data_IF_155719343753
#
_entry.id   IF_155719343753
#
_cell.length_a   1.000
_cell.length_b   1.000
_cell.length_c   1.000
_cell.angle_alpha   90.00
_cell.angle_beta   90.00
_cell.angle_gamma   90.00
#
_symmetry.space_group_name_H-M   'P 1'
#
loop_
_entity.id
_entity.type
_entity.pdbx_description
1 polymer ?
#
# COMPACT_ATOMS: atom_id res chain seq x y z
N UNK A 1 -7.80 2.78 -24.82
CA UNK A 1 -7.74 3.49 -23.31
C UNK A 1 -6.61 4.46 -22.86
N UNK A 2 -6.74 5.16 -22.32
CA UNK A 2 -5.39 6.21 -22.34
C UNK A 2 -5.47 5.59 -20.59
N UNK A 3 -3.71 5.08 -20.94
CA UNK A 3 -3.07 5.04 -19.38
C UNK A 3 -3.30 6.51 -18.80
N UNK A 4 -3.96 7.31 -17.41
CA UNK A 4 -4.35 8.21 -17.46
C UNK A 4 -3.29 8.00 -16.22
N UNK A 5 -2.53 6.88 -15.60
CA UNK A 5 -1.77 6.65 -14.49
C UNK A 5 -0.17 6.90 -15.01
N UNK A 6 -0.12 7.00 -16.30
CA UNK A 6 1.55 6.76 -17.13
C UNK A 6 2.23 8.01 -16.60
N UNK A 7 3.54 8.05 -16.49
CA UNK A 7 4.60 8.19 -15.69
C UNK A 7 4.54 9.82 -16.18
N UNK A 8 4.10 10.22 -18.19
CA UNK A 8 4.23 11.57 -18.35
C UNK A 8 2.98 11.95 -18.29
N UNK A 9 1.77 11.28 -18.33
CA UNK A 9 0.46 12.03 -17.81
C UNK A 9 0.63 12.53 -16.55
N UNK A 10 0.89 11.67 -15.26
CA UNK A 10 1.24 12.36 -14.18
C UNK A 10 2.33 13.16 -13.55
N UNK A 11 3.46 13.16 -14.20
CA UNK A 11 4.18 14.21 -14.17
C UNK A 11 3.25 15.37 -15.02
N UNK A 12 2.90 15.60 -16.27
CA UNK A 12 1.91 16.91 -16.81
C UNK A 12 0.76 17.03 -16.05
N UNK A 13 0.32 16.61 -14.88
CA UNK A 13 -0.89 17.10 -14.27
C UNK A 13 0.16 17.48 -12.79
N UNK A 14 1.21 17.04 -12.36
CA UNK A 14 2.07 17.44 -11.03
C UNK A 14 2.77 18.79 -11.44
N UNK A 15 3.01 18.97 -12.80
CA UNK A 15 3.30 20.29 -13.00
C UNK A 15 2.37 21.74 -13.31
N UNK A 16 1.26 21.09 -13.48
CA UNK A 16 0.05 21.90 -13.49
C UNK A 16 -0.46 22.57 -12.70
N UNK A 17 0.03 21.34 -11.49
CA UNK A 17 -0.75 21.57 -9.58
C UNK A 17 0.30 22.37 -8.88
N UNK A 18 1.39 22.21 -9.18
CA UNK A 18 2.32 22.00 -8.41
C UNK A 18 2.27 23.70 -7.47
N UNK A 19 2.13 24.81 -8.16
CA UNK A 19 2.18 26.26 -7.83
C UNK A 19 1.14 26.04 -6.39
N UNK A 20 0.37 25.61 -6.01
CA UNK A 20 -0.59 25.13 -5.38
C UNK A 20 -0.35 24.38 -3.73
N UNK A 21 0.70 23.40 -3.98
CA UNK A 21 0.77 22.82 -2.99
C UNK A 21 1.75 23.18 -1.53
N UNK A 22 1.79 22.61 -0.56
CA UNK A 22 2.79 22.90 0.43
C UNK A 22 3.94 22.08 0.21
N UNK A 23 5.10 22.64 0.48
CA UNK A 23 6.68 22.39 -0.39
C UNK A 23 6.67 20.82 -0.38
N UNK A 24 6.40 20.73 1.67
CA UNK A 24 6.74 18.69 1.56
C UNK A 24 5.82 18.31 1.01
N UNK A 25 4.80 18.47 0.78
CA UNK A 25 3.63 17.72 -0.30
C UNK A 25 3.86 18.08 -1.77
N UNK A 26 4.53 18.75 -2.02
CA UNK A 26 5.17 18.66 -3.54
C UNK A 26 6.26 18.14 -3.68
N UNK A 27 7.44 17.94 -2.78
CA UNK A 27 8.83 17.27 -3.31
C UNK A 27 8.49 15.68 -2.97
N UNK A 28 7.19 15.28 -2.15
CA UNK A 28 6.78 13.91 -2.31
C UNK A 28 6.02 13.16 -3.57
N UNK A 29 5.15 14.30 -3.81
CA UNK A 29 4.75 13.70 -4.82
C UNK A 29 5.43 13.44 -6.32
N UNK A 30 6.38 14.56 -6.67
CA UNK A 30 7.28 15.14 -7.23
C UNK A 30 8.35 13.91 -7.19
N UNK A 31 8.61 13.21 -6.37
CA UNK A 31 9.46 12.04 -6.00
C UNK A 31 8.49 10.64 -6.63
N UNK A 32 7.57 10.50 -5.96
CA UNK A 32 6.69 9.23 -6.11
C UNK A 32 6.63 9.04 -7.62
N UNK A 33 6.20 9.82 -8.88
CA UNK A 33 5.85 10.34 -9.82
C UNK A 33 7.19 9.78 -10.53
N UNK A 34 8.63 11.04 -10.06
CA UNK A 34 9.84 9.63 -10.83
C UNK A 34 9.97 8.51 -10.71
N UNK A 35 9.79 7.76 -9.30
CA UNK A 35 9.62 6.30 -9.38
C UNK A 35 9.46 5.58 -10.00
N UNK A 36 7.75 5.75 -10.49
CA UNK A 36 6.98 5.62 -11.36
C UNK A 36 7.29 5.65 -12.73
N UNK A 37 8.16 6.69 -13.09
CA UNK A 37 8.73 6.63 -14.20
C UNK A 37 10.13 5.92 -14.53
N UNK A 38 11.00 5.25 -13.37
CA UNK A 38 11.33 4.25 -13.22
C UNK A 38 11.03 3.16 -13.22
N UNK A 39 9.99 2.67 -12.91
CA UNK A 39 8.97 1.74 -12.92
C UNK A 39 8.73 1.27 -14.59
N UNK A 40 8.15 1.72 -14.48
CA UNK A 40 7.46 2.21 -16.61
C UNK A 40 8.69 1.89 -17.46
N UNK A 41 9.95 2.06 -17.17
CA UNK A 41 11.74 1.89 -17.69
C UNK A 41 11.52 0.66 -17.42
N UNK A 42 11.36 0.00 -16.76
CA UNK A 42 11.83 -1.71 -16.44
C UNK A 42 10.84 -2.73 -16.31
N UNK A 43 10.55 -2.57 -18.05
CA UNK A 43 9.76 -3.34 -18.80
C UNK A 43 9.65 -5.09 -18.40
N UNK A 44 11.54 -5.44 -18.57
CA UNK A 44 11.37 -6.41 -18.30
C UNK A 44 12.13 -6.78 -17.06
N UNK A 45 12.30 -6.40 -16.36
CA UNK A 45 12.38 -6.68 -15.07
C UNK A 45 11.21 -6.34 -13.47
N UNK A 46 10.84 -7.46 -13.86
CA UNK A 46 9.63 -7.14 -12.50
C UNK A 46 9.89 -6.80 -11.20
N UNK A 47 10.69 -7.43 -10.78
CA UNK A 47 11.43 -7.27 -9.38
C UNK A 47 11.89 -5.87 -9.42
N UNK A 48 12.56 -5.49 -10.36
CA UNK A 48 12.80 -4.02 -9.97
C UNK A 48 11.60 -3.02 -10.63
N UNK A 49 10.80 -3.05 -11.39
CA UNK A 49 9.17 -2.36 -11.45
C UNK A 49 8.80 -2.61 -9.88
N UNK A 50 8.80 -3.78 -9.47
CA UNK A 50 7.70 -3.87 -8.03
C UNK A 50 9.02 -3.12 -6.84
N UNK A 51 10.04 -3.21 -6.73
CA UNK A 51 10.78 -2.20 -6.21
C UNK A 51 10.61 -0.65 -6.17
N UNK A 52 10.39 -0.43 -7.88
CA UNK A 52 10.56 1.23 -7.87
C UNK A 52 9.27 1.62 -7.52
N UNK A 53 8.03 0.56 -7.68
CA UNK A 53 6.63 1.20 -7.59
C UNK A 53 6.66 1.16 -5.77
N UNK A 54 7.19 0.22 -5.11
CA UNK A 54 7.43 0.04 -3.54
C UNK A 54 7.83 1.34 -3.33
N UNK A 55 9.03 2.26 -3.60
CA UNK A 55 9.57 3.25 -3.50
C UNK A 55 8.80 4.73 -3.81
N UNK A 56 8.20 4.66 -4.90
CA UNK A 56 7.01 5.08 -5.31
C UNK A 56 5.82 5.77 -4.06
N UNK A 57 5.52 4.36 -4.15
CA UNK A 57 4.57 4.34 -2.81
C UNK A 57 4.73 5.01 -1.11
N UNK A 58 6.17 4.47 -1.04
CA UNK A 58 6.79 5.13 -0.08
C UNK A 58 6.89 6.87 0.13
N UNK A 59 7.52 7.18 -0.65
CA UNK A 59 7.80 8.29 -1.08
C UNK A 59 6.11 9.46 -0.85
N UNK A 60 5.17 8.72 -1.70
CA UNK A 60 3.57 9.98 -1.66
C UNK A 60 3.00 9.61 -0.04
N UNK A 61 3.40 8.09 0.71
CA UNK A 61 3.13 7.92 2.04
C UNK A 61 3.59 8.98 2.94
N UNK A 62 5.16 8.65 2.64
CA UNK A 62 5.53 9.04 4.37
C UNK A 62 5.38 10.68 4.20
N UNK A 63 5.26 11.03 5.35
CA UNK A 63 5.17 12.24 6.60
C UNK A 63 6.57 12.41 6.80
N UNK A 64 6.94 13.64 6.40
CA UNK A 64 7.66 14.42 7.58
C UNK A 64 8.13 14.18 8.92
N UNK A 65 6.83 14.44 9.04
CA UNK A 65 6.18 14.56 11.01
C UNK A 65 6.50 12.72 11.42
N UNK A 66 5.98 11.99 10.77
CA UNK A 66 6.02 10.68 11.46
C UNK A 66 7.40 10.19 12.02
N UNK A 67 8.79 10.52 11.08
CA UNK A 67 10.09 9.99 11.33
C UNK A 67 10.51 10.96 12.97
N UNK A 68 9.59 11.54 13.79
CA UNK A 68 10.06 12.50 14.38
C UNK A 68 9.10 12.16 15.56
N UNK A 69 7.91 11.50 15.82
CA UNK A 69 7.30 10.55 16.48
C UNK A 69 7.19 9.56 16.91
N UNK A 70 7.45 8.86 18.02
CA UNK A 70 7.90 7.39 18.59
C UNK A 70 6.99 6.72 18.14
N UNK A 71 6.88 5.55 17.96
CA UNK A 71 6.56 4.08 17.47
C UNK A 71 5.36 3.71 18.04
N UNK A 72 4.25 4.09 18.56
CA UNK A 72 3.16 4.39 18.85
C UNK A 72 2.10 5.03 18.33
N UNK A 73 2.79 5.99 16.71
CA UNK A 73 1.57 6.73 16.16
C UNK A 73 1.43 6.24 14.90
N UNK A 74 2.58 5.37 14.54
CA UNK A 74 2.43 4.47 13.15
C UNK A 74 1.20 4.03 12.71
N UNK A 75 0.55 2.93 13.55
CA UNK A 75 -0.64 1.84 13.35
C UNK A 75 -1.73 2.72 12.72
N UNK A 76 -2.36 4.28 14.08
CA UNK A 76 -3.13 4.87 13.56
C UNK A 76 -2.97 6.12 12.44
N UNK A 77 -1.12 6.71 12.04
CA UNK A 77 -1.34 7.33 10.94
C UNK A 77 -1.55 6.27 9.33
N UNK A 78 -1.16 5.12 9.00
CA UNK A 78 -1.37 4.27 8.61
C UNK A 78 -2.48 3.77 8.49
N UNK A 79 -3.64 3.25 9.07
CA UNK A 79 -5.13 3.62 8.87
C UNK A 79 -5.74 4.83 8.45
N UNK A 80 -5.34 5.98 8.87
CA UNK A 80 -5.59 7.64 8.79
C UNK A 80 -5.81 7.52 6.61
N UNK A 81 -4.10 7.10 6.50
CA UNK A 81 -3.56 7.23 4.73
C UNK A 81 -4.54 6.54 4.12
N UNK A 82 -4.93 4.90 4.43
CA UNK A 82 -5.86 4.32 3.84
C UNK A 82 -7.43 4.68 3.63
N UNK A 83 -7.59 5.12 4.59
CA UNK A 83 -9.14 5.69 4.76
C UNK A 83 -9.12 6.85 4.19
N UNK A 84 -8.21 7.74 3.77
CA UNK A 84 -8.18 9.02 3.13
C UNK A 84 -8.04 8.74 1.31
N UNK A 85 -7.11 7.34 1.10
CA UNK A 85 -6.93 7.13 0.08
C UNK A 85 -8.25 6.95 -0.42
N UNK A 86 -9.00 5.67 0.12
CA UNK A 86 -10.12 4.94 -0.09
C UNK A 86 -11.43 6.22 -0.39
N UNK A 87 -11.33 7.27 0.54
CA UNK A 87 -12.46 7.85 0.08
C UNK A 87 -12.22 8.76 -0.96
N UNK A 88 -10.92 9.09 -1.47
CA UNK A 88 -10.80 9.80 -2.58
C UNK A 88 -10.51 8.51 -3.87
N UNK A 89 -11.12 7.23 -3.79
CA UNK A 89 -10.99 6.71 -5.04
C UNK A 89 -12.56 6.74 -5.33
N UNK A 90 -12.60 8.10 -5.81
CA UNK A 90 -14.30 8.07 -6.45
C UNK A 90 -14.33 7.14 -7.70
N UNK A 91 -13.39 7.01 -8.97
CA UNK A 91 -13.71 6.15 -9.55
C UNK A 91 -13.44 4.46 -9.59
N UNK A 92 -13.34 4.40 -8.30
CA UNK A 92 -13.11 3.14 -7.78
C UNK A 92 -12.19 1.74 -8.32
N UNK A 93 -11.07 2.89 -8.51
CA UNK A 93 -9.69 2.04 -9.05
C UNK A 93 -9.23 1.19 -8.63
N UNK A 94 -8.92 1.33 -7.35
CA UNK A 94 -8.36 0.87 -5.96
C UNK A 94 -9.12 -0.63 -6.27
N UNK A 95 -10.34 -0.55 -5.70
CA UNK A 95 -11.85 -1.02 -5.27
C UNK A 95 -11.31 -2.51 -6.39
N UNK A 96 -11.80 -2.47 -7.84
CA UNK A 96 -11.18 -2.93 -9.25
C UNK A 96 -10.25 -3.68 -8.75
N UNK A 97 -8.92 -2.75 -8.90
CA UNK A 97 -7.87 -3.75 -8.49
C UNK A 97 -7.93 -5.26 -8.31
N UNK A 98 -8.13 -4.93 -6.94
CA UNK A 98 -8.13 -6.07 -5.50
C UNK A 98 -9.80 -6.99 -5.82
N UNK A 99 -10.76 -6.41 -6.07
CA UNK A 99 -11.62 -7.50 -6.53
C UNK A 99 -12.12 -7.90 -7.96
N UNK A 100 -11.56 -6.97 -8.74
CA UNK A 100 -11.73 -7.39 -10.02
C UNK A 100 -10.37 -8.23 -10.94
N UNK A 101 -9.40 -7.37 -10.26
CA UNK A 101 -8.26 -8.03 -11.29
C UNK A 101 -7.35 -8.95 -10.21
N UNK A 102 -6.97 -9.20 -9.06
CA UNK A 102 -6.37 -9.51 -8.23
C UNK A 102 -7.04 -10.61 -6.81
N UNK A 103 -7.98 -10.45 -7.24
CA UNK A 103 -8.80 -10.98 -6.31
C UNK A 103 -8.34 -12.65 -5.35
N UNK A 104 -8.26 -13.32 -6.67
CA UNK A 104 -7.03 -14.64 -6.49
C UNK A 104 -6.13 -14.95 -5.09
N UNK A 105 -4.83 -13.48 -6.51
CA UNK A 105 -3.82 -13.84 -5.64
C UNK A 105 -4.04 -13.01 -4.26
N UNK A 106 -4.31 -11.58 -4.11
CA UNK A 106 -4.90 -11.51 -2.65
C UNK A 106 -5.28 -12.18 -1.95
N UNK A 107 -6.25 -13.13 -2.08
CA UNK A 107 -6.62 -13.92 -0.83
C UNK A 107 -6.02 -15.14 -0.74
N UNK A 108 -4.88 -15.46 -1.85
CA UNK A 108 -3.59 -16.41 -1.65
C UNK A 108 -2.52 -16.18 -0.96
N UNK A 109 -2.42 -14.74 -0.95
CA UNK A 109 -1.05 -13.93 -0.41
C UNK A 109 -1.53 -13.75 1.32
N UNK A 110 -2.77 -13.95 1.67
CA UNK A 110 -3.04 -13.60 3.36
C UNK A 110 -4.03 -14.86 3.83
N UNK A 111 -4.06 -15.88 3.29
CA UNK A 111 -3.89 -17.34 3.83
C UNK A 111 -2.49 -17.95 3.51
N UNK A 112 -1.32 -16.93 3.02
CA UNK A 112 -0.03 -17.87 3.32
C UNK A 112 0.70 -17.48 4.97
N UNK A 113 0.76 -18.27 5.68
CA UNK A 113 1.12 -18.46 6.58
C UNK A 113 2.86 -17.59 7.19
N UNK A 114 3.24 -17.66 5.52
CA UNK A 114 4.63 -17.07 5.62
C UNK A 114 4.89 -15.68 5.87
N UNK A 115 3.17 -14.78 5.71
CA UNK A 115 3.41 -13.61 5.62
C UNK A 115 3.41 -13.14 6.36
N UNK A 116 3.29 -14.00 7.72
CA UNK A 116 1.91 -13.32 9.05
C UNK A 116 3.08 -13.83 10.21
N UNK A 117 3.84 -12.55 10.84
CA UNK A 117 4.74 -12.40 11.32
C UNK A 117 4.56 -12.82 12.95
N UNK A 118 3.97 -13.22 13.72
CA UNK A 118 3.47 -14.19 14.38
C UNK A 118 4.19 -15.58 14.20
N UNK A 119 3.87 -15.89 13.02
CA UNK A 119 4.97 -17.46 12.27
C UNK A 119 6.76 -17.50 12.41
N UNK A 120 7.25 -16.02 11.89
CA UNK A 120 8.26 -16.06 12.16
C UNK A 120 9.15 -15.79 13.60
N UNK A 121 8.09 -15.07 14.64
CA UNK A 121 8.03 -14.93 15.62
C UNK A 121 8.40 -16.02 16.52
N UNK A 122 7.65 -17.28 16.08
CA UNK A 122 7.66 -18.67 16.84
C UNK A 122 8.47 -19.09 16.29
N UNK A 123 8.88 -19.57 15.14
CA UNK A 123 10.17 -20.55 14.92
C UNK A 123 11.57 -19.64 14.77
N UNK A 124 11.79 -18.25 15.39
CA UNK A 124 13.08 -17.42 16.13
C UNK A 124 12.99 -17.59 17.45
N UNK A 125 11.75 -19.01 18.33
CA UNK A 125 12.03 -18.65 19.59
C UNK A 125 11.88 -17.94 20.73
N UNK A 126 10.86 -16.83 19.99
CA UNK A 126 10.35 -15.97 20.74
C UNK A 126 9.14 -16.05 21.57
N UNK A 127 9.21 -15.81 23.10
CA UNK A 127 8.02 -16.24 24.22
C UNK A 127 6.63 -15.73 23.24
N UNK A 128 5.53 -16.07 23.78
CA UNK A 128 4.63 -15.35 23.56
C UNK A 128 3.75 -15.41 22.34
N UNK A 129 4.32 -16.40 21.43
CA UNK A 129 3.54 -16.76 19.60
C UNK A 129 3.19 -18.39 19.52
N UNK A 130 2.77 -18.80 21.11
CA UNK A 130 2.55 -20.29 20.52
C UNK A 130 1.40 -20.70 20.41
N UNK A 131 0.41 -19.45 20.29
CA UNK A 131 -1.12 -19.04 19.60
C UNK A 131 -0.95 -18.83 18.42
N UNK A 132 0.08 -18.66 17.91
CA UNK A 132 0.17 -18.10 15.99
C UNK A 132 -0.74 -18.65 14.91
N UNK A 133 -1.51 -20.06 15.08
CA UNK A 133 -2.36 -20.82 14.77
C UNK A 133 -4.04 -20.09 14.89
N UNK A 134 -3.93 -19.53 15.95
CA UNK A 134 -5.48 -19.25 16.36
C UNK A 134 -5.21 -17.93 15.98
N UNK A 135 -4.35 -17.26 15.89
CA UNK A 135 -3.59 -16.10 15.75
C UNK A 135 -4.48 -15.70 13.83
N UNK A 136 -3.27 -16.40 13.41
CA UNK A 136 -3.50 -16.12 11.55
C UNK A 136 -4.45 -16.87 10.98
N UNK A 137 -5.91 -18.01 12.07
CA UNK A 137 -7.62 -18.14 11.76
C UNK A 137 -8.03 -16.82 11.71
N UNK A 138 -7.76 -16.17 13.55
CA UNK A 138 -8.03 -15.13 13.46
C UNK A 138 -8.50 -14.15 12.16
N UNK A 139 -7.35 -13.63 11.80
CA UNK A 139 -6.60 -12.66 11.29
C UNK A 139 -7.10 -13.36 9.51
N UNK A 140 -6.88 -14.35 9.20
CA UNK A 140 -7.38 -14.58 7.87
C UNK A 140 -8.94 -14.42 7.70
N UNK A 141 -9.75 -14.79 8.93
CA UNK A 141 -11.16 -14.65 8.86
C UNK A 141 -11.75 -13.62 9.15
N UNK A 142 -10.71 -12.54 9.71
CA UNK A 142 -11.55 -10.92 9.64
C UNK A 142 -10.62 -10.02 8.02
N UNK A 143 -9.90 -10.89 7.65
CA UNK A 143 -9.48 -10.35 5.90
C UNK A 143 -11.00 -10.89 5.15
N UNK A 144 -11.15 -12.44 5.21
CA UNK A 144 -12.16 -13.02 4.57
C UNK A 144 -13.70 -12.42 4.71
N UNK A 145 -13.90 -11.72 6.07
CA UNK A 145 -15.45 -10.83 5.93
C UNK A 145 -14.88 -9.22 5.53
N UNK A 146 -13.78 -8.64 5.49
CA UNK A 146 -13.71 -7.46 5.14
C UNK A 146 -13.76 -7.05 3.51
N UNK A 147 -12.93 -8.32 3.04
CA UNK A 147 -13.47 -8.80 1.38
C UNK A 147 -14.66 -9.01 0.92
N UNK A 148 -15.22 -9.56 2.07
CA UNK A 148 -16.82 -10.09 1.37
C UNK A 148 -17.62 -8.66 1.46
N UNK A 149 -17.54 -7.95 2.58
CA UNK A 149 -18.51 -6.78 2.58
C UNK A 149 -17.64 -5.47 1.89
N UNK A 150 -16.59 -5.67 1.21
CA UNK A 150 -16.33 -4.96 0.17
C UNK A 150 -15.32 -3.55 0.71
N UNK A 151 -14.80 -3.68 1.99
CA UNK A 151 -14.60 -2.60 2.44
C UNK A 151 -13.07 -2.71 2.19
N UNK A 152 -12.42 -1.59 1.42
CA UNK A 152 -11.22 -1.50 1.01
C UNK A 152 -10.22 -0.89 1.88
N UNK A 153 -10.77 0.10 3.08
CA UNK A 153 -10.09 0.32 4.01
C UNK A 153 -9.24 -0.91 5.04
N UNK A 154 -10.24 -1.39 5.35
CA UNK A 154 -10.22 -2.79 5.71
C UNK A 154 -9.52 -4.06 5.63
N UNK A 155 -9.23 -3.97 3.86
CA UNK A 155 -8.49 -5.22 3.41
C UNK A 155 -7.02 -4.32 3.24
N UNK A 156 -6.85 -3.04 3.33
CA UNK A 156 -5.49 -2.40 2.81
C UNK A 156 -4.71 -2.31 4.16
N UNK A 157 -5.50 -2.72 5.68
CA UNK A 157 -4.76 -1.86 6.77
C UNK A 157 -4.49 -3.47 7.55
#
# INVERSE_FOLDING_TARGET
MRNDMAFAVLKSKQRALREGFPETMGLRVHRAISWVGRAEDCADDDDACFIFLWIAFNAAYADEHEFQAGSYSERAEFLGYFGRLVALDVDHRIYRALWQRFSGPVRLLLENRYVFNPFWQYHNGIDGFNDREDRFRSSACAFAQAFRLGVSARVLS
#
